data_IF_722594186290
#
_entry.id   IF_722594186290
#
_cell.length_a   1.000
_cell.length_b   1.000
_cell.length_c   1.000
_cell.angle_alpha   90.00
_cell.angle_beta   90.00
_cell.angle_gamma   90.00
#
_symmetry.space_group_name_H-M   'P 1'
#
loop_
_entity.id
_entity.type
_entity.pdbx_description
1 polymer ?
#
# COMPACT_ATOMS: atom_id res chain seq x y z
N UNK A 1 21.07 6.56 -22.88
CA UNK A 1 19.75 6.25 -23.45
C UNK A 1 18.95 5.46 -22.08
N UNK A 2 17.55 6.18 -21.91
CA UNK A 2 16.69 5.73 -20.95
C UNK A 2 15.16 5.13 -21.81
N UNK A 3 14.72 4.57 -20.68
CA UNK A 3 13.31 3.55 -21.03
C UNK A 3 12.14 4.16 -20.14
N UNK A 4 10.74 4.84 -21.31
CA UNK A 4 9.66 5.06 -20.83
C UNK A 4 8.79 3.59 -20.81
N UNK A 5 8.02 3.94 -20.18
CA UNK A 5 6.87 2.95 -19.82
C UNK A 5 4.98 3.62 -20.21
N UNK A 6 4.46 3.40 -21.09
CA UNK A 6 3.24 3.80 -21.57
C UNK A 6 1.89 3.31 -20.42
N UNK A 7 1.94 4.61 -19.73
CA UNK A 7 0.87 4.25 -18.78
C UNK A 7 -0.71 3.84 -19.01
N UNK A 8 -0.99 4.56 -19.66
CA UNK A 8 -2.31 4.25 -21.10
C UNK A 8 -2.11 4.13 -22.36
N UNK A 9 -3.04 3.75 -22.86
CA UNK A 9 -3.26 3.27 -24.45
C UNK A 9 -3.21 4.68 -25.04
N UNK A 10 -2.18 5.04 -25.97
CA UNK A 10 -2.05 6.38 -26.70
C UNK A 10 -1.37 6.25 -27.85
N UNK A 11 -1.56 7.36 -28.26
CA UNK A 11 -0.39 7.95 -29.80
C UNK A 11 0.83 8.46 -29.39
N UNK A 12 1.77 8.33 -30.41
CA UNK A 12 3.44 8.84 -30.41
C UNK A 12 3.07 10.06 -30.33
N UNK A 13 2.27 10.87 -30.77
CA UNK A 13 1.99 12.59 -30.24
C UNK A 13 1.35 12.96 -29.07
N UNK A 14 1.00 12.10 -28.21
CA UNK A 14 1.08 12.26 -27.32
C UNK A 14 2.01 12.12 -26.04
N UNK A 15 2.60 11.01 -26.61
CA UNK A 15 3.93 11.02 -26.42
C UNK A 15 4.91 11.26 -26.27
N UNK A 16 5.22 12.01 -27.62
CA UNK A 16 6.19 13.33 -27.66
C UNK A 16 6.14 14.12 -27.43
N UNK A 17 4.65 14.59 -26.83
CA UNK A 17 4.30 16.42 -26.59
C UNK A 17 4.88 15.99 -24.97
N UNK A 18 4.85 14.94 -24.13
CA UNK A 18 5.19 14.70 -22.89
C UNK A 18 7.13 14.34 -23.11
N UNK A 19 7.55 13.67 -24.02
CA UNK A 19 9.14 13.56 -24.08
C UNK A 19 9.92 15.04 -24.75
N UNK A 20 9.02 15.55 -25.03
CA UNK A 20 10.50 16.64 -26.18
C UNK A 20 9.75 17.80 -25.31
N UNK A 21 10.58 18.75 -24.96
CA UNK A 21 10.67 20.25 -24.88
C UNK A 21 9.47 21.05 -25.37
N UNK A 22 8.87 22.04 -24.57
CA UNK A 22 7.62 22.91 -25.53
C UNK A 22 8.44 23.63 -26.42
N UNK A 23 9.54 24.40 -25.97
CA UNK A 23 10.38 24.79 -26.75
C UNK A 23 11.65 25.07 -27.72
N UNK A 24 10.94 23.76 -28.50
CA UNK A 24 11.50 23.11 -29.68
C UNK A 24 11.09 23.62 -31.08
N UNK A 25 12.27 23.81 -31.82
CA UNK A 25 11.41 24.25 -33.13
C UNK A 25 11.46 23.12 -33.54
N UNK A 26 10.40 23.12 -34.92
CA UNK A 26 9.83 22.34 -35.36
C UNK A 26 10.55 21.21 -36.41
N UNK A 27 11.53 22.01 -36.82
CA UNK A 27 12.79 21.20 -37.10
C UNK A 27 13.30 20.20 -36.22
N UNK A 28 13.07 20.66 -34.95
CA UNK A 28 14.10 19.89 -34.40
C UNK A 28 13.33 18.82 -33.53
N UNK A 29 11.56 19.33 -33.46
CA UNK A 29 10.71 18.06 -33.19
C UNK A 29 10.11 16.91 -33.50
N UNK A 30 10.80 17.50 -35.15
CA UNK A 30 10.54 15.95 -36.25
C UNK A 30 11.77 15.53 -36.43
N UNK A 31 12.99 16.01 -36.27
CA UNK A 31 13.96 15.17 -35.77
C UNK A 31 13.90 14.57 -34.57
N UNK A 32 13.97 14.60 -33.52
CA UNK A 32 13.38 13.69 -32.29
C UNK A 32 12.94 12.80 -32.51
N UNK A 33 11.29 13.17 -32.94
CA UNK A 33 10.62 12.11 -33.40
C UNK A 33 11.17 11.05 -34.40
N UNK A 34 12.02 11.65 -35.52
CA UNK A 34 12.63 10.36 -35.67
C UNK A 34 13.85 9.50 -35.62
N UNK A 35 14.06 10.05 -34.46
CA UNK A 35 15.22 9.71 -33.78
C UNK A 35 14.59 8.82 -32.68
N UNK A 36 13.24 8.94 -32.02
CA UNK A 36 12.76 8.26 -31.18
C UNK A 36 12.30 6.59 -31.96
N UNK A 37 11.87 7.23 -33.60
CA UNK A 37 11.07 6.12 -34.23
C UNK A 37 12.38 5.04 -34.32
N UNK A 38 13.30 5.32 -34.98
CA UNK A 38 14.63 4.85 -35.37
C UNK A 38 15.35 3.70 -33.67
N UNK A 39 14.81 4.47 -32.67
CA UNK A 39 14.84 3.95 -31.29
C UNK A 39 14.00 2.70 -31.02
N UNK A 40 12.79 2.76 -31.50
CA UNK A 40 11.90 1.65 -31.24
C UNK A 40 11.47 0.78 -32.44
N UNK A 41 12.33 0.52 -33.49
CA UNK A 41 11.63 -0.32 -34.80
C UNK A 41 10.67 -1.72 -33.97
N UNK A 42 10.15 -2.01 -32.94
CA UNK A 42 9.72 -3.23 -32.58
C UNK A 42 8.02 -2.13 -31.68
N UNK A 43 8.26 -1.04 -31.71
CA UNK A 43 6.90 -0.36 -31.32
C UNK A 43 6.09 -0.11 -32.36
N UNK A 44 4.63 -0.41 -32.21
CA UNK A 44 3.82 0.18 -33.40
C UNK A 44 3.48 1.73 -32.90
N UNK A 45 3.73 2.87 -33.10
CA UNK A 45 3.98 4.14 -32.83
C UNK A 45 2.77 4.95 -33.85
N UNK A 46 1.77 3.54 -34.30
CA UNK A 46 0.28 4.54 -34.08
C UNK A 46 0.02 4.27 -32.95
N UNK A 47 -0.42 3.08 -32.38
CA UNK A 47 -1.02 3.26 -31.15
C UNK A 47 -0.33 1.95 -30.14
N UNK A 48 0.36 2.78 -28.88
CA UNK A 48 0.80 2.61 -28.07
C UNK A 48 0.11 1.83 -26.92
N UNK A 49 0.11 0.40 -26.87
CA UNK A 49 -0.72 -0.59 -26.06
C UNK A 49 0.25 0.10 -24.52
N UNK A 50 -0.80 -0.11 -23.19
CA UNK A 50 -0.30 -0.21 -22.19
C UNK A 50 0.66 -1.30 -21.85
N UNK A 51 1.70 -0.37 -21.22
CA UNK A 51 3.00 -1.48 -20.81
C UNK A 51 4.01 -1.66 -21.65
N UNK A 52 3.63 -0.78 -22.78
CA UNK A 52 5.06 -0.67 -23.84
C UNK A 52 5.96 0.46 -23.73
N UNK A 53 7.28 -0.44 -23.68
CA UNK A 53 8.10 0.06 -23.52
C UNK A 53 8.88 0.63 -24.94
N UNK A 54 9.35 1.65 -24.34
CA UNK A 54 9.96 3.15 -25.09
C UNK A 54 11.34 3.03 -24.82
N UNK A 55 12.08 2.96 -25.57
CA UNK A 55 13.74 3.45 -25.69
C UNK A 55 13.93 4.65 -26.17
N UNK A 56 14.30 6.05 -25.13
CA UNK A 56 14.36 7.16 -25.89
C UNK A 56 15.64 7.79 -25.77
N UNK A 57 16.69 8.20 -27.09
CA UNK A 57 17.52 8.68 -26.69
C UNK A 57 17.70 9.23 -26.19
N UNK A 58 18.96 9.80 -25.71
CA UNK A 58 19.60 11.19 -24.55
C UNK A 58 20.03 12.08 -25.67
N UNK A 59 19.53 12.90 -26.83
CA UNK A 59 19.54 14.07 -27.49
C UNK A 59 18.82 15.20 -27.31
N UNK A 60 19.87 16.47 -27.64
CA UNK A 60 19.03 17.36 -27.03
C UNK A 60 17.78 18.21 -27.21
N UNK A 61 16.77 17.20 -27.65
CA UNK A 61 15.39 17.75 -27.84
C UNK A 61 14.41 16.76 -26.84
N UNK A 62 15.02 15.71 -25.75
CA UNK A 62 14.58 15.27 -24.66
C UNK A 62 14.79 15.60 -23.54
N UNK A 63 13.30 16.14 -22.89
CA UNK A 63 12.90 16.87 -21.44
C UNK A 63 13.99 15.20 -20.85
N UNK A 64 15.19 15.86 -20.18
CA UNK A 64 15.90 14.67 -19.50
C UNK A 64 14.93 14.48 -17.88
N UNK A 65 14.24 15.02 -17.39
CA UNK A 65 13.07 14.76 -16.41
C UNK A 65 12.20 13.65 -16.67
N UNK A 66 12.16 13.21 -17.71
CA UNK A 66 11.29 11.77 -18.34
C UNK A 66 11.88 10.49 -17.85
N UNK A 67 12.32 9.91 -16.66
CA UNK A 67 12.53 8.89 -16.52
C UNK A 67 11.48 8.98 -15.68
N UNK A 68 10.00 9.00 -15.96
CA UNK A 68 8.59 8.57 -15.21
C UNK A 68 8.40 7.64 -16.11
N UNK A 69 9.00 6.41 -15.57
CA UNK A 69 7.95 5.46 -15.29
C UNK A 69 7.08 5.25 -14.01
N UNK A 70 5.75 5.32 -13.91
CA UNK A 70 4.54 5.95 -12.95
C UNK A 70 4.42 7.62 -13.21
N UNK A 71 3.31 7.63 -13.86
CA UNK A 71 2.94 8.57 -13.22
C UNK A 71 3.14 9.31 -11.78
N UNK A 72 3.00 10.39 -11.75
CA UNK A 72 3.28 10.77 -10.21
C UNK A 72 5.06 9.99 -9.77
N UNK A 73 5.57 10.76 -9.40
CA UNK A 73 7.26 10.56 -8.95
C UNK A 73 6.97 9.25 -8.53
N UNK A 74 8.22 8.14 -8.85
CA UNK A 74 8.02 6.85 -7.47
C UNK A 74 8.33 6.78 -6.29
N UNK A 75 8.32 8.21 -5.32
CA UNK A 75 8.03 8.48 -4.37
C UNK A 75 6.89 8.37 -3.82
N UNK A 76 5.91 8.83 -4.67
CA UNK A 76 4.51 9.66 -4.45
C UNK A 76 3.84 8.41 -4.69
N UNK A 77 4.31 7.69 -5.54
CA UNK A 77 3.19 6.16 -5.85
C UNK A 77 3.63 5.03 -4.47
N UNK A 78 4.99 5.47 -4.03
CA UNK A 78 4.99 4.59 -3.12
C UNK A 78 4.91 5.19 -1.90
N UNK A 79 4.41 6.10 -1.48
CA UNK A 79 3.50 7.31 -0.69
C UNK A 79 1.98 6.62 -0.48
N UNK A 80 1.41 6.34 -1.88
CA UNK A 80 0.17 5.73 -1.87
C UNK A 80 -0.02 4.42 -1.51
N UNK A 81 1.13 3.51 -2.06
CA UNK A 81 0.88 2.23 -1.67
C UNK A 81 1.28 1.70 -0.74
N UNK A 82 1.66 2.68 0.34
CA UNK A 82 2.15 2.75 1.51
C UNK A 82 0.70 2.83 2.60
N UNK A 83 -0.07 4.30 2.37
CA UNK A 83 -1.04 4.66 3.01
C UNK A 83 -2.12 3.21 2.67
N UNK A 84 -2.32 3.03 1.51
CA UNK A 84 -3.09 1.85 1.06
C UNK A 84 -2.81 0.70 2.00
N UNK A 85 -1.75 0.16 1.88
CA UNK A 85 -1.07 -0.81 2.67
C UNK A 85 -1.46 -1.01 4.19
N UNK A 86 -1.16 0.38 4.96
CA UNK A 86 -1.28 0.82 6.55
C UNK A 86 -2.60 0.82 6.58
N UNK A 87 -4.08 1.38 6.03
CA UNK A 87 -5.27 1.61 5.99
C UNK A 87 -6.25 -0.19 5.90
N UNK A 88 -5.04 -0.78 4.85
CA UNK A 88 -5.83 -2.20 4.77
C UNK A 88 -5.38 -2.81 5.92
N UNK A 89 -4.17 -2.95 6.35
CA UNK A 89 -3.73 -3.37 7.61
C UNK A 89 -4.18 -3.44 9.13
N UNK A 90 -4.82 -1.48 9.32
CA UNK A 90 -5.68 -1.25 10.37
C UNK A 90 -7.23 -1.98 10.16
N UNK A 91 -7.73 -1.87 8.96
CA UNK A 91 -9.06 -2.64 8.38
C UNK A 91 -8.88 -4.18 8.78
N UNK A 92 -8.66 -4.94 8.79
CA UNK A 92 -8.04 -6.53 8.81
C UNK A 92 -7.92 -6.53 10.38
N UNK A 93 -6.37 -5.77 11.11
CA UNK A 93 -6.35 -5.92 12.36
C UNK A 93 -7.90 -5.63 13.39
N UNK A 94 -8.53 -4.34 12.83
CA UNK A 94 -9.82 -3.97 13.66
C UNK A 94 -11.02 -4.83 13.83
N UNK A 95 -11.14 -5.67 12.22
CA UNK A 95 -12.19 -6.62 11.87
C UNK A 95 -11.97 -7.61 12.91
N UNK A 96 -10.43 -8.44 12.71
CA UNK A 96 -10.20 -9.47 13.36
C UNK A 96 -10.28 -9.38 15.01
N UNK A 97 -10.24 -7.67 15.66
CA UNK A 97 -10.14 -7.49 16.87
C UNK A 97 -11.34 -7.64 17.26
N UNK A 98 -12.68 -7.22 16.58
CA UNK A 98 -13.85 -7.30 16.73
C UNK A 98 -14.65 -8.73 16.88
N UNK A 99 -14.11 -9.42 15.68
CA UNK A 99 -14.72 -11.09 15.78
C UNK A 99 -14.43 -11.44 16.99
N UNK A 100 -12.62 -11.30 17.52
CA UNK A 100 -12.36 -12.54 18.83
C UNK A 100 -12.75 -11.62 19.79
N UNK A 101 -13.50 -10.24 19.94
CA UNK A 101 -14.23 -9.51 21.09
C UNK A 101 -15.83 -10.07 21.03
N UNK A 102 -16.29 -10.50 19.94
CA UNK A 102 -17.81 -11.23 19.88
C UNK A 102 -17.33 -12.70 20.55
N UNK A 103 -16.55 -13.65 19.85
CA UNK A 103 -16.06 -14.89 20.42
C UNK A 103 -15.91 -14.79 21.96
N UNK A 104 -15.05 -13.82 22.26
CA UNK A 104 -14.81 -13.52 24.07
C UNK A 104 -16.10 -13.66 24.79
N UNK A 105 -17.25 -12.55 24.41
CA UNK A 105 -17.97 -12.24 24.76
C UNK A 105 -18.92 -13.64 24.75
N UNK A 106 -19.14 -14.49 23.86
CA UNK A 106 -19.72 -15.41 23.89
C UNK A 106 -19.29 -16.67 24.92
N UNK A 107 -18.18 -17.19 24.71
CA UNK A 107 -17.22 -17.59 25.94
C UNK A 107 -17.81 -17.37 27.59
N UNK A 108 -17.88 -15.80 27.64
CA UNK A 108 -17.72 -15.61 28.97
C UNK A 108 -19.34 -15.51 29.44
N UNK A 109 -20.22 -15.55 27.96
CA UNK A 109 -22.00 -15.86 28.31
C UNK A 109 -21.99 -17.29 28.79
N UNK A 110 -21.54 -18.07 28.15
CA UNK A 110 -21.47 -19.90 28.46
C UNK A 110 -21.27 -19.68 29.53
N UNK A 111 -19.85 -19.18 30.70
CA UNK A 111 -19.63 -19.80 31.89
C UNK A 111 -20.60 -19.31 33.16
N UNK A 112 -21.62 -18.18 32.82
CA UNK A 112 -22.38 -17.73 33.13
C UNK A 112 -24.06 -18.18 33.01
N UNK A 113 -23.84 -19.93 32.14
CA UNK A 113 -24.63 -20.65 32.17
C UNK A 113 -25.15 -21.53 33.13
N UNK A 114 -26.53 -22.01 33.73
CA UNK A 114 -26.60 -22.77 34.87
C UNK A 114 -26.22 -23.92 35.20
N UNK A 115 -25.55 -24.48 34.08
CA UNK A 115 -25.05 -25.55 34.10
C UNK A 115 -23.45 -25.92 34.63
N UNK A 116 -22.95 -24.53 34.35
CA UNK A 116 -21.37 -24.08 34.69
C UNK A 116 -21.18 -23.51 35.71
N UNK A 117 -22.22 -22.85 36.59
CA UNK A 117 -22.68 -22.19 37.65
C UNK A 117 -22.78 -23.21 38.53
N UNK A 118 -23.18 -24.35 38.20
CA UNK A 118 -23.65 -25.58 39.17
C UNK A 118 -22.10 -26.53 39.18
N UNK A 119 -21.47 -26.48 38.48
CA UNK A 119 -20.31 -26.88 38.22
C UNK A 119 -19.25 -26.20 39.60
N UNK A 120 -19.06 -24.63 39.12
CA UNK A 120 -18.75 -24.10 39.98
C UNK A 120 -19.00 -23.59 41.63
N UNK A 121 -20.40 -24.41 42.34
CA UNK A 121 -20.24 -24.26 43.25
C UNK A 121 -20.36 -25.83 43.69
N UNK A 122 -19.96 -26.75 43.16
CA UNK A 122 -19.87 -28.35 43.36
C UNK A 122 -18.79 -28.53 44.32
N UNK A 123 -18.38 -28.75 45.27
CA UNK A 123 -17.68 -28.85 46.26
C UNK A 123 -16.51 -29.72 46.66
N UNK A 124 -16.50 -30.87 45.45
CA UNK A 124 -15.21 -31.86 44.84
C UNK A 124 -14.48 -31.44 43.62
N UNK A 125 -15.06 -30.35 42.68
CA UNK A 125 -14.77 -29.95 41.06
C UNK A 125 -14.68 -28.09 41.05
N UNK A 126 -15.90 -27.89 42.18
CA UNK A 126 -15.67 -25.92 41.72
C UNK A 126 -14.64 -24.87 41.92
N UNK A 127 -13.71 -25.51 43.32
CA UNK A 127 -12.37 -25.05 43.00
C UNK A 127 -11.74 -24.41 41.84
N UNK A 128 -11.38 -25.71 41.26
CA UNK A 128 -10.61 -25.82 39.82
C UNK A 128 -11.46 -25.31 38.63
N UNK A 129 -12.10 -25.00 38.70
CA UNK A 129 -13.45 -24.64 37.48
C UNK A 129 -13.54 -23.12 37.77
N UNK A 130 -13.75 -23.03 38.91
CA UNK A 130 -13.98 -21.24 39.18
C UNK A 130 -12.40 -20.89 39.11
N UNK A 131 -11.50 -21.65 39.60
CA UNK A 131 -9.78 -21.09 39.00
C UNK A 131 -9.33 -20.62 37.44
N UNK A 132 -10.35 -21.94 36.54
CA UNK A 132 -9.75 -21.73 35.67
C UNK A 132 -11.01 -21.15 34.90
N UNK A 133 -12.42 -20.11 35.05
CA UNK A 133 -13.24 -19.74 34.58
C UNK A 133 -12.05 -17.91 34.81
N UNK A 134 -11.81 -18.18 35.97
CA UNK A 134 -10.98 -16.82 36.31
C UNK A 134 -9.90 -16.72 35.75
N UNK A 135 -8.76 -17.95 34.93
CA UNK A 135 -7.90 -17.21 34.31
C UNK A 135 -8.20 -16.92 32.87
N UNK A 136 -9.12 -18.14 32.48
CA UNK A 136 -9.86 -17.49 31.03
C UNK A 136 -10.03 -15.66 30.86
N UNK A 137 -10.98 -15.08 32.10
CA UNK A 137 -11.38 -14.24 31.68
C UNK A 137 -10.03 -12.76 32.26
N UNK A 138 -8.98 -13.55 32.93
CA UNK A 138 -7.66 -12.44 32.88
C UNK A 138 -7.31 -12.64 31.37
N UNK A 139 -7.39 -14.05 31.01
CA UNK A 139 -6.69 -14.04 29.50
C UNK A 139 -7.36 -12.85 28.39
N UNK A 140 -8.49 -12.99 28.87
CA UNK A 140 -9.14 -12.13 27.79
C UNK A 140 -9.08 -10.53 27.80
N UNK A 141 -9.04 -10.23 28.78
CA UNK A 141 -8.76 -8.92 29.32
C UNK A 141 -7.23 -8.40 28.78
N UNK A 142 -5.77 -9.38 29.21
CA UNK A 142 -4.77 -8.87 28.38
C UNK A 142 -4.61 -9.19 27.30
N UNK A 143 -6.01 -10.21 26.24
CA UNK A 143 -5.62 -10.00 24.96
C UNK A 143 -6.49 -8.71 24.28
N UNK A 144 -7.41 -8.16 24.46
CA UNK A 144 -7.96 -6.60 24.93
C UNK A 144 -6.67 -5.42 24.87
N UNK A 145 -6.24 -5.83 25.93
CA UNK A 145 -4.72 -4.78 26.05
C UNK A 145 -4.26 -4.29 24.56
N UNK A 146 -3.80 -6.20 24.08
CA UNK A 146 -2.48 -6.58 23.94
C UNK A 146 -2.96 -6.43 21.81
N UNK A 147 -4.43 -6.16 21.50
CA UNK A 147 -5.27 -5.92 20.47
C UNK A 147 -5.02 -4.21 20.34
N UNK A 148 -5.79 -3.63 21.26
CA UNK A 148 -5.53 -2.39 21.52
C UNK A 148 -4.22 -1.79 21.45
N UNK A 149 -2.83 -2.07 21.74
CA UNK A 149 -1.65 -1.75 21.68
C UNK A 149 -0.99 -2.20 20.38
N UNK A 150 -1.75 -2.99 19.90
CA UNK A 150 -1.35 -3.28 18.04
C UNK A 150 -1.85 -2.73 17.24
N UNK A 151 -3.17 -2.07 17.10
CA UNK A 151 -3.90 -1.11 16.40
C UNK A 151 -3.04 0.34 16.73
N UNK A 152 -2.71 0.89 18.14
CA UNK A 152 -2.07 1.75 18.39
C UNK A 152 -0.20 2.13 17.76
N UNK A 153 0.02 0.72 17.78
CA UNK A 153 1.73 0.72 16.76
C UNK A 153 1.69 0.63 15.28
N UNK A 154 0.84 0.33 14.51
CA UNK A 154 0.68 0.05 13.31
C UNK A 154 0.61 1.63 12.98
N UNK A 155 -0.38 2.63 13.93
CA UNK A 155 -0.66 3.94 13.82
C UNK A 155 0.44 4.67 13.39
N UNK A 156 1.23 4.24 14.62
CA UNK A 156 2.45 4.94 14.97
C UNK A 156 3.58 4.77 14.30
N UNK A 157 3.78 3.46 13.87
CA UNK A 157 4.80 3.11 12.42
C UNK A 157 4.28 3.44 11.50
N UNK A 158 3.17 3.42 10.68
CA UNK A 158 3.00 4.44 9.86
C UNK A 158 2.97 5.51 9.79
N UNK A 159 2.88 6.20 10.85
CA UNK A 159 3.08 7.57 10.47
C UNK A 159 4.73 7.92 10.66
N UNK A 160 5.49 6.79 11.19
CA UNK A 160 6.69 7.27 11.26
C UNK A 160 7.16 7.48 10.16
N UNK A 161 7.37 6.23 9.02
CA UNK A 161 7.31 5.83 7.98
C UNK A 161 6.95 6.77 6.68
N UNK A 162 5.41 7.04 6.94
CA UNK A 162 4.91 8.46 5.82
C UNK A 162 5.89 9.58 6.02
N UNK A 163 6.31 9.98 7.59
CA UNK A 163 6.87 10.81 8.04
C UNK A 163 8.77 10.96 7.03
N UNK A 164 9.13 9.54 6.84
CA UNK A 164 9.95 9.36 6.98
C UNK A 164 10.65 9.29 5.56
N UNK A 165 9.09 9.27 4.20
CA UNK A 165 9.03 9.13 3.33
C UNK A 165 8.78 10.65 2.78
N UNK A 166 8.09 11.38 3.47
CA UNK A 166 8.19 13.23 3.33
C UNK A 166 9.77 13.61 3.44
N UNK A 167 10.60 13.39 4.74
CA UNK A 167 11.92 13.55 4.68
C UNK A 167 12.67 13.48 3.22
N UNK A 168 12.70 12.13 3.00
CA UNK A 168 13.66 11.82 1.57
C UNK A 168 12.75 12.60 0.67
N UNK A 169 11.50 13.11 0.73
CA UNK A 169 10.97 13.91 -0.63
C UNK A 169 11.77 14.78 -0.72
N UNK A 170 11.42 15.95 0.57
CA UNK A 170 12.43 17.13 0.35
C UNK A 170 14.05 17.20 -0.15
N UNK A 171 14.32 16.03 0.16
CA UNK A 171 15.53 15.61 -0.11
C UNK A 171 15.95 15.66 -1.75
N UNK A 172 14.93 15.34 -2.40
CA UNK A 172 15.46 14.17 -3.66
C UNK A 172 14.67 15.23 -4.79
N UNK A 173 14.16 16.16 -4.09
CA UNK A 173 13.17 17.32 -5.06
C UNK A 173 12.88 18.73 -3.93
#
# INVERSE_FOLDING_TARGET
>A
MRTFIVGDETKLKAVSEKLLHANLSQVRSEAALKALQEANPHADLSRLARGTVLFVPDTPGFKVSTTSSATEGPLAALHELLDEALGLALEETAAGSNARLADQEQTLKAFDDGAVKKAIGDPNVGGQIRESVNAVRKGFEADRELAARAEKNITEVGKAAIAKLNELGKLLG
#
